data_IF_402652169494
#
_entry.id   IF_402652169494
#
_cell.length_a   1.000
_cell.length_b   1.000
_cell.length_c   1.000
_cell.angle_alpha   90.00
_cell.angle_beta   90.00
_cell.angle_gamma   90.00
#
_symmetry.space_group_name_H-M   'P 1'
#
loop_
_entity.id
_entity.type
_entity.pdbx_description
1 polymer ?
#
# COMPACT_ATOMS: atom_id res chain seq x y z
N UNK A 1 -0.07 9.80 -5.48
CA UNK A 1 0.08 8.71 -4.06
C UNK A 1 0.96 8.14 -4.31
N UNK A 2 2.80 8.36 -3.75
CA UNK A 2 3.68 7.62 -3.98
C UNK A 2 4.25 6.67 -2.78
N UNK A 3 4.98 5.73 -3.23
CA UNK A 3 5.24 4.80 -2.13
C UNK A 3 4.95 5.01 -0.79
N UNK A 4 5.61 6.15 -0.48
CA UNK A 4 6.22 6.99 0.80
C UNK A 4 4.82 6.94 1.44
N UNK A 5 3.70 7.67 0.94
CA UNK A 5 2.46 8.13 1.32
C UNK A 5 1.75 6.91 1.15
N UNK A 6 1.65 5.71 0.83
CA UNK A 6 1.10 4.44 1.33
C UNK A 6 1.37 3.95 2.76
N UNK A 7 2.75 4.00 2.15
CA UNK A 7 3.61 2.96 3.29
C UNK A 7 3.64 4.11 4.68
N UNK A 8 3.51 5.13 5.06
CA UNK A 8 2.82 5.80 6.07
C UNK A 8 1.62 5.68 6.40
N UNK A 9 0.61 5.36 5.32
CA UNK A 9 -0.75 5.14 5.62
C UNK A 9 -0.99 3.64 6.12
N UNK A 10 -0.24 2.94 6.04
CA UNK A 10 -0.11 1.32 6.38
C UNK A 10 0.45 1.33 7.84
N UNK A 11 1.65 2.27 7.96
CA UNK A 11 2.61 2.51 9.19
C UNK A 11 1.83 2.96 10.14
N UNK A 12 0.91 3.85 10.43
CA UNK A 12 -0.14 4.46 10.93
C UNK A 12 -1.38 3.44 11.02
N UNK A 13 -1.97 2.76 10.66
CA UNK A 13 -2.58 1.62 10.60
C UNK A 13 -1.85 0.87 11.84
N UNK A 14 -1.13 -0.25 10.96
CA UNK A 14 0.22 -0.71 12.20
C UNK A 14 0.21 -0.52 13.21
N UNK A 15 0.49 0.49 13.53
CA UNK A 15 0.64 1.26 14.96
C UNK A 15 -0.74 1.48 15.56
N UNK A 16 -1.62 2.02 15.02
CA UNK A 16 -3.11 1.67 15.88
C UNK A 16 -3.69 0.81 15.92
N UNK A 17 -3.50 -0.12 14.49
CA UNK A 17 -3.95 -1.48 15.17
C UNK A 17 -3.17 -2.78 16.60
N UNK A 18 -1.64 -2.23 16.74
CA UNK A 18 -0.74 -2.44 17.90
C UNK A 18 -1.19 -2.26 19.22
N UNK A 19 -2.28 -1.13 19.59
CA UNK A 19 -3.06 -1.02 20.48
C UNK A 19 -2.48 0.09 21.40
N UNK A 20 -3.04 0.85 22.62
CA UNK A 20 -2.55 1.77 23.15
C UNK A 20 -1.29 2.14 23.83
N UNK A 21 -0.44 1.13 23.53
CA UNK A 21 0.88 1.12 24.53
C UNK A 21 1.92 1.68 23.58
N UNK A 22 2.74 2.47 23.49
CA UNK A 22 3.98 3.09 23.02
C UNK A 22 4.43 2.24 22.68
N UNK A 23 4.66 1.93 21.67
CA UNK A 23 5.96 0.86 20.65
C UNK A 23 7.55 1.42 20.95
N UNK A 24 7.59 0.36 21.23
CA UNK A 24 9.63 0.68 21.65
C UNK A 24 10.14 1.31 19.75
N UNK A 25 11.54 1.84 19.86
CA UNK A 25 12.11 2.50 18.97
C UNK A 25 12.10 1.27 17.62
N UNK A 26 12.47 -0.08 18.26
CA UNK A 26 12.69 -0.94 17.22
C UNK A 26 11.67 -1.78 16.78
N UNK A 27 10.39 -1.93 17.63
CA UNK A 27 9.15 -2.39 16.99
C UNK A 27 8.61 -0.96 16.18
N UNK A 28 9.01 0.01 16.05
CA UNK A 28 8.21 1.41 15.09
C UNK A 28 9.23 0.85 13.81
N UNK A 29 10.70 0.88 13.82
CA UNK A 29 11.80 0.52 12.77
C UNK A 29 11.29 -0.78 12.06
N UNK A 30 10.97 -2.00 12.62
CA UNK A 30 10.16 -3.27 12.42
C UNK A 30 9.36 -3.09 11.78
N UNK A 31 8.05 -2.44 11.85
CA UNK A 31 6.70 -2.20 11.27
C UNK A 31 6.76 -1.43 10.11
N UNK A 32 7.21 0.07 9.94
CA UNK A 32 8.17 0.72 9.19
C UNK A 32 8.84 0.08 8.11
N UNK A 33 9.39 -1.01 8.22
CA UNK A 33 10.16 -2.14 7.36
C UNK A 33 8.75 -3.01 6.87
N UNK A 34 7.98 -3.36 7.51
CA UNK A 34 6.99 -3.95 6.99
C UNK A 34 5.96 -3.50 6.11
N UNK A 35 5.18 -2.77 6.69
CA UNK A 35 4.22 -1.28 6.10
C UNK A 35 4.92 -0.82 4.56
N UNK A 36 6.55 -0.69 4.32
CA UNK A 36 6.88 -0.29 2.85
C UNK A 36 6.70 -2.16 1.94
N UNK A 37 7.00 -3.26 2.73
CA UNK A 37 6.79 -4.24 1.93
C UNK A 37 5.08 -4.08 1.54
N UNK A 38 4.12 -3.94 2.18
CA UNK A 38 2.96 -4.49 1.94
C UNK A 38 2.35 -3.02 0.71
N UNK A 39 3.49 -1.88 0.99
CA UNK A 39 3.18 -0.72 -0.43
C UNK A 39 3.43 -1.43 -1.35
N UNK A 40 5.05 -2.13 -1.53
CA UNK A 40 5.29 -2.63 -2.36
C UNK A 40 4.68 -3.71 -3.47
N UNK A 41 3.99 -4.36 -2.67
CA UNK A 41 3.12 -5.91 -2.83
C UNK A 41 1.47 -5.38 -3.51
N UNK A 42 1.11 -4.01 -3.00
CA UNK A 42 -0.58 -3.22 -3.26
C UNK A 42 0.02 -2.66 -4.57
N UNK A 43 1.24 -1.86 -4.69
CA UNK A 43 1.67 -1.27 -6.09
C UNK A 43 1.67 -2.29 -7.40
N UNK A 44 2.40 -3.26 -6.66
CA UNK A 44 2.66 -4.67 -7.74
C UNK A 44 1.50 -5.28 -8.19
N UNK A 45 0.45 -5.39 -7.32
CA UNK A 45 -0.84 -5.58 -7.69
C UNK A 45 -1.85 -4.92 -8.34
N UNK A 46 -1.79 -3.64 -7.72
CA UNK A 46 -2.07 -2.65 -8.27
C UNK A 46 -1.94 -2.50 -10.21
N UNK A 47 -0.80 -2.37 -10.15
CA UNK A 47 -0.36 -2.29 -11.83
C UNK A 47 -0.51 -3.57 -12.12
N UNK A 48 -0.66 -5.00 -11.57
CA UNK A 48 -1.06 -6.10 -12.52
C UNK A 48 -2.58 -6.12 -13.06
N UNK A 49 -3.64 -5.69 -11.86
CA UNK A 49 -4.98 -5.42 -12.31
C UNK A 49 -5.17 -4.25 -13.38
N UNK A 50 -4.12 -3.29 -13.51
CA UNK A 50 -4.81 -2.07 -14.52
C UNK A 50 -4.10 -2.94 -15.76
N UNK A 51 -3.00 -4.15 -15.82
CA UNK A 51 -2.94 -4.61 -17.07
C UNK A 51 -3.95 -5.48 -17.74
N UNK A 52 -4.75 -6.44 -16.68
CA UNK A 52 -5.75 -7.21 -16.91
C UNK A 52 -6.94 -6.71 -17.21
N UNK A 53 -6.85 -5.51 -17.04
CA UNK A 53 -8.74 -4.49 -17.33
C UNK A 53 -8.79 -4.52 -18.14
N UNK A 54 -9.97 -5.26 -19.36
CA UNK A 54 -9.98 -5.19 -20.51
C UNK A 54 -10.08 -3.64 -21.14
N UNK A 55 -9.45 -3.14 -21.65
CA UNK A 55 -9.67 -1.86 -22.64
C UNK A 55 -10.97 -1.67 -22.68
N UNK A 56 -12.03 -0.99 -22.62
CA UNK A 56 -13.25 -0.75 -23.37
C UNK A 56 -13.04 -0.23 -24.35
N UNK A 57 -12.79 -0.80 -25.41
CA UNK A 57 -13.31 -1.00 -26.92
C UNK A 57 -14.62 0.53 -26.96
N UNK A 58 -14.17 1.81 -26.85
CA UNK A 58 -14.86 2.82 -26.64
C UNK A 58 -15.38 2.66 -28.38
N UNK A 59 -15.78 2.08 -29.36
CA UNK A 59 -16.46 1.93 -30.31
C UNK A 59 -16.69 3.13 -30.85
N UNK A 60 -15.88 3.84 -31.12
CA UNK A 60 -16.65 5.05 -31.74
C UNK A 60 -17.19 4.74 -33.03
N UNK A 61 -18.57 4.92 -32.44
CA UNK A 61 -19.78 4.83 -33.80
C UNK A 61 -19.75 5.46 -34.97
N UNK A 62 -19.31 4.62 -36.31
CA UNK A 62 -19.23 5.36 -37.48
C UNK A 62 -20.31 6.68 -37.87
#
# INVERSE_FOLDING_TARGET
MDIHDIALNLFAQLVHANGSQPLSPEARIEMGREAYRFAEAYITAKDLYIRELPVSEISQGY
#
